data_IF_193660217088
#
_entry.id   IF_193660217088
#
_cell.length_a   1.000
_cell.length_b   1.000
_cell.length_c   1.000
_cell.angle_alpha   90.00
_cell.angle_beta   90.00
_cell.angle_gamma   90.00
#
_symmetry.space_group_name_H-M   'P 1'
#
loop_
_entity.id
_entity.type
_entity.pdbx_description
1 polymer ?
#
# COMPACT_ATOMS: atom_id res chain seq x y z
N UNK A 1 -13.01 -5.44 8.81
CA UNK A 1 -12.89 -5.23 7.72
C UNK A 1 -12.26 -5.59 6.60
N UNK A 2 -12.92 -6.22 5.47
CA UNK A 2 -11.88 -6.92 4.71
C UNK A 2 -11.73 -5.68 3.91
N UNK A 3 -10.65 -4.73 3.13
CA UNK A 3 -10.19 -4.14 2.13
C UNK A 3 -10.99 -5.00 0.68
N UNK A 4 -11.52 -3.59 -0.04
CA UNK A 4 -11.79 -4.09 -1.55
C UNK A 4 -10.86 -2.86 -2.00
N UNK A 5 -11.15 -3.23 -3.86
CA UNK A 5 -9.62 -2.24 -3.92
C UNK A 5 -10.02 -1.03 -4.00
N UNK A 6 -11.57 -0.44 -3.78
CA UNK A 6 -11.89 1.27 -3.80
C UNK A 6 -11.09 1.16 -2.11
N UNK A 7 -11.85 0.72 -0.86
CA UNK A 7 -11.56 0.75 0.74
C UNK A 7 -10.26 1.09 0.88
N UNK A 8 -9.14 -0.36 0.15
CA UNK A 8 -7.95 0.00 -0.06
C UNK A 8 -7.27 1.26 -0.48
N UNK A 9 -7.70 1.77 -1.42
CA UNK A 9 -6.95 2.46 -2.12
C UNK A 9 -7.47 4.21 -1.58
N UNK A 10 -8.48 4.15 -0.45
CA UNK A 10 -8.88 5.17 0.31
C UNK A 10 -7.98 5.10 1.77
N UNK A 11 -8.00 4.23 2.17
CA UNK A 11 -7.30 3.74 3.23
C UNK A 11 -5.76 4.23 3.00
N UNK A 12 -5.04 3.88 1.71
CA UNK A 12 -3.56 4.40 1.30
C UNK A 12 -3.82 6.13 1.20
N UNK A 13 -4.98 6.48 0.72
CA UNK A 13 -4.82 8.02 0.17
C UNK A 13 -4.74 8.96 1.96
N UNK A 14 -5.39 8.38 2.83
CA UNK A 14 -5.68 8.95 4.08
C UNK A 14 -4.23 8.38 5.03
N UNK A 15 -3.67 6.76 4.94
CA UNK A 15 -2.11 7.35 5.63
C UNK A 15 -1.03 8.02 4.52
N UNK A 16 -1.16 8.20 2.96
CA UNK A 16 -0.39 9.02 2.56
C UNK A 16 -0.52 10.54 3.22
N UNK A 17 -1.89 10.81 3.36
CA UNK A 17 -2.26 12.35 3.46
C UNK A 17 -1.30 12.80 4.98
N UNK A 18 -1.85 11.45 6.19
CA UNK A 18 -1.34 12.10 6.96
C UNK A 18 0.35 11.96 7.48
N UNK A 19 1.24 11.24 6.88
CA UNK A 19 2.52 10.90 6.86
C UNK A 19 3.49 12.15 5.93
N UNK A 20 2.81 13.15 4.96
CA UNK A 20 3.20 13.97 4.40
C UNK A 20 3.04 15.44 4.78
N UNK A 21 1.31 14.98 6.09
CA UNK A 21 0.96 16.57 6.68
C UNK A 21 0.43 17.33 5.80
N UNK A 22 -0.61 16.91 4.51
CA UNK A 22 -0.94 17.38 3.41
C UNK A 22 -2.54 16.78 3.71
N UNK A 23 -3.54 17.50 2.66
CA UNK A 23 -5.25 17.08 2.51
C UNK A 23 -4.95 16.29 1.57
N UNK A 24 -5.82 15.02 1.90
CA UNK A 24 -6.09 14.07 1.07
C UNK A 24 -6.27 14.32 -0.39
N UNK A 25 -7.15 15.52 -1.11
CA UNK A 25 -7.50 16.24 -1.97
C UNK A 25 -5.86 16.29 -2.68
N UNK A 26 -4.71 16.41 -2.60
CA UNK A 26 -3.63 16.96 -2.75
C UNK A 26 -3.04 15.68 -3.47
N UNK A 27 -3.59 14.85 -3.30
CA UNK A 27 -2.94 13.28 -3.38
C UNK A 27 -4.02 12.68 -4.84
N UNK A 28 -3.17 12.41 -6.16
CA UNK A 28 -3.89 11.94 -6.82
C UNK A 28 -3.49 10.12 -7.07
N UNK A 29 -5.27 9.32 -6.94
CA UNK A 29 -4.59 8.03 -7.60
C UNK A 29 -3.91 7.73 -9.01
N UNK A 30 -2.91 7.35 -9.13
CA UNK A 30 -2.53 7.13 -10.34
C UNK A 30 -3.26 6.12 -11.47
N UNK A 31 -3.36 4.66 -10.76
CA UNK A 31 -3.76 4.06 -10.37
C UNK A 31 -4.09 2.90 -9.75
N UNK A 32 -4.89 1.44 -9.59
CA UNK A 32 -5.19 0.55 -8.95
C UNK A 32 -5.29 -0.64 -9.53
N UNK A 33 -4.48 -1.24 -9.52
CA UNK A 33 -4.29 -2.68 -10.71
C UNK A 33 -3.96 -3.94 -9.74
N UNK A 34 -5.18 -5.09 -10.19
CA UNK A 34 -5.33 -6.24 -9.40
C UNK A 34 -3.55 -6.86 -9.67
N UNK A 35 -2.95 -7.34 -8.80
CA UNK A 35 -1.52 -8.40 -9.25
C UNK A 35 -1.52 -9.17 -7.93
N UNK A 36 -0.96 -10.50 -9.01
CA UNK A 36 -0.15 -11.11 -7.70
C UNK A 36 0.79 -11.06 -7.15
N UNK A 37 1.14 -10.91 -5.59
CA UNK A 37 3.07 -11.03 -5.02
C UNK A 37 3.50 -12.23 -4.56
N UNK A 38 4.36 -12.66 -4.25
CA UNK A 38 5.14 -13.70 -4.63
C UNK A 38 5.14 -13.92 -2.91
N UNK A 39 4.49 -13.39 -1.96
CA UNK A 39 4.58 -13.77 -0.70
C UNK A 39 3.48 -12.71 0.13
N UNK A 40 3.02 -13.31 1.51
CA UNK A 40 1.69 -12.95 2.39
C UNK A 40 2.11 -11.82 2.65
N UNK A 41 3.37 -11.13 2.64
CA UNK A 41 3.86 -9.45 2.76
C UNK A 41 3.50 -8.69 1.52
N UNK A 42 2.96 -9.12 0.68
CA UNK A 42 2.83 -8.48 -0.98
C UNK A 42 3.92 -8.22 -1.16
N UNK A 43 5.27 -8.81 -1.10
CA UNK A 43 6.94 -7.92 -1.54
C UNK A 43 6.95 -7.15 -1.07
N UNK A 44 6.44 -6.61 0.05
CA UNK A 44 6.64 -5.75 1.15
C UNK A 44 6.76 -5.96 2.30
N UNK A 45 7.55 -7.61 2.70
CA UNK A 45 8.42 -7.62 4.00
C UNK A 45 8.82 -6.45 4.78
N UNK A 46 8.53 -6.00 5.94
CA UNK A 46 9.02 -5.09 6.61
C UNK A 46 10.58 -5.40 7.55
N UNK A 47 11.52 -5.02 7.89
CA UNK A 47 12.99 -5.64 8.25
C UNK A 47 12.46 -6.56 9.51
N UNK A 48 12.84 -7.58 9.65
CA UNK A 48 12.88 -8.48 10.41
C UNK A 48 11.58 -9.21 10.40
N UNK A 49 10.54 -9.30 9.47
CA UNK A 49 9.90 -9.84 8.91
C UNK A 49 9.77 -11.25 8.19
N UNK A 50 9.60 -12.65 8.60
CA UNK A 50 9.72 -13.46 8.30
C UNK A 50 8.47 -13.68 7.25
N UNK A 51 8.26 -13.27 5.77
CA UNK A 51 6.91 -13.57 5.02
C UNK A 51 7.04 -14.87 4.47
N UNK A 52 5.58 -15.71 4.84
CA UNK A 52 5.42 -16.58 4.13
C UNK A 52 5.66 -16.96 2.72
N UNK A 53 6.14 -17.73 2.11
CA UNK A 53 6.23 -17.60 0.25
C UNK A 53 5.12 -18.44 -0.44
N UNK A 54 4.04 -17.69 -0.35
CA UNK A 54 2.89 -18.20 -0.57
C UNK A 54 2.05 -16.66 -1.73
N UNK A 55 1.87 -17.07 -2.84
CA UNK A 55 1.32 -16.34 -3.59
C UNK A 55 -0.26 -15.74 -3.16
N UNK A 56 -0.11 -14.27 -3.13
CA UNK A 56 -1.33 -13.55 -2.30
C UNK A 56 -1.64 -12.42 -3.34
N UNK A 57 -2.65 -12.61 -3.89
CA UNK A 57 -3.70 -11.97 -5.04
C UNK A 57 -3.93 -10.61 -3.86
N UNK A 58 -3.78 -9.47 -4.59
CA UNK A 58 -4.26 -8.30 -3.81
C UNK A 58 -4.38 -7.44 -5.02
N UNK A 59 -4.25 -5.86 -4.86
CA UNK A 59 -4.33 -4.49 -5.40
C UNK A 59 -2.58 -3.68 -5.34
N UNK A 60 -2.06 -3.70 -6.15
CA UNK A 60 -0.88 -2.69 -6.23
C UNK A 60 -1.50 -1.02 -6.57
N UNK A 61 -1.49 -0.18 -5.87
CA UNK A 61 -2.01 0.97 -5.47
C UNK A 61 -1.13 1.88 -5.73
N UNK A 62 -1.23 2.82 -7.00
CA UNK A 62 -0.10 3.76 -7.17
C UNK A 62 -0.68 5.17 -6.84
N UNK A 63 0.02 6.45 -5.56
CA UNK A 63 -0.42 7.16 -5.41
C UNK A 63 0.43 8.71 -5.96
N UNK A 64 0.36 9.89 -6.41
CA UNK A 64 1.23 10.52 -6.17
C UNK A 64 0.64 12.10 -5.80
N UNK A 65 1.66 12.44 -4.87
CA UNK A 65 2.07 13.58 -4.28
C UNK A 65 2.86 14.68 -4.47
N UNK A 66 3.17 15.68 -4.10
CA UNK A 66 3.74 16.94 -4.53
C UNK A 66 5.00 16.33 -5.55
N UNK A 67 4.51 15.47 -6.77
CA UNK A 67 5.23 15.19 -7.76
C UNK A 67 6.14 13.74 -7.52
N UNK A 68 5.71 13.38 -6.25
CA UNK A 68 6.56 11.45 -6.07
C UNK A 68 5.95 10.70 -6.23
N UNK A 69 5.80 9.88 -7.01
CA UNK A 69 5.11 8.65 -6.39
C UNK A 69 5.43 7.32 -5.37
N UNK A 70 4.28 7.34 -5.15
CA UNK A 70 4.23 6.37 -3.56
C UNK A 70 3.28 4.63 -4.28
N UNK A 71 4.04 3.92 -3.28
CA UNK A 71 3.47 2.84 -4.27
C UNK A 71 2.82 1.97 -2.66
N UNK A 72 1.46 2.03 -2.28
CA UNK A 72 0.94 0.62 -1.78
C UNK A 72 0.40 -0.50 -2.35
N UNK A 73 0.81 -1.29 -1.31
CA UNK A 73 0.15 -3.00 -1.62
C UNK A 73 -1.30 -3.26 -0.69
N UNK A 74 -2.03 -3.78 -0.94
CA UNK A 74 -3.22 -4.37 -0.24
C UNK A 74 -3.71 -5.79 -0.98
N UNK A 75 -3.96 -6.22 0.14
CA UNK A 75 -4.91 -7.64 -0.19
C UNK A 75 -6.68 -7.31 0.80
N UNK A 76 -7.35 -8.47 0.81
CA UNK A 76 -8.25 -8.06 1.71
C UNK A 76 -8.12 -8.27 3.39
N UNK A 77 -7.07 -8.22 3.70
CA UNK A 77 -6.56 -8.47 5.09
C UNK A 77 -5.66 -7.28 5.42
N UNK A 78 -5.13 -6.78 4.87
CA UNK A 78 -3.40 -5.84 5.02
C UNK A 78 -3.17 -4.73 4.03
N UNK A 79 -2.80 -3.96 4.20
CA UNK A 79 -2.58 -2.82 3.50
C UNK A 79 -1.27 -2.12 3.69
N UNK A 80 -0.43 -2.04 2.95
CA UNK A 80 1.45 -1.62 3.26
C UNK A 80 1.90 -0.73 2.19
N UNK A 81 2.84 -0.30 2.91
CA UNK A 81 3.14 1.20 2.21
C UNK A 81 5.17 0.69 1.55
N UNK A 82 5.07 0.69 0.41
CA UNK A 82 6.52 0.43 0.19
C UNK A 82 7.62 1.48 -0.02
N UNK A 83 8.69 1.35 0.06
CA UNK A 83 9.96 1.91 0.33
C UNK A 83 9.62 3.32 0.99
N UNK A 84 8.98 3.55 1.24
CA UNK A 84 8.77 4.96 2.04
C UNK A 84 10.07 5.10 3.08
N UNK A 85 10.96 6.19 2.59
CA UNK A 85 11.72 6.55 3.34
C UNK A 85 13.07 5.19 3.32
N UNK A 86 13.28 4.34 2.60
CA UNK A 86 13.76 3.61 1.98
C UNK A 86 13.43 2.09 2.49
N UNK A 87 11.98 2.07 3.47
CA UNK A 87 11.38 0.74 4.25
C UNK A 87 10.14 0.42 3.74
N UNK A 88 9.96 -0.29 3.96
CA UNK A 88 8.38 -1.22 4.31
C UNK A 88 7.61 -0.58 5.53
N UNK A 89 6.45 -0.35 5.17
CA UNK A 89 5.64 0.01 6.76
C UNK A 89 4.17 -0.87 6.42
N UNK A 90 3.90 -1.25 7.58
CA UNK A 90 2.90 -1.70 7.56
C UNK A 90 1.13 -1.24 7.91
N UNK A 91 0.68 -0.82 7.08
CA UNK A 91 -0.75 0.31 7.60
C UNK A 91 -1.62 -0.50 8.28
N UNK A 92 -1.92 -1.78 7.85
CA UNK A 92 -2.64 -2.70 8.24
C UNK A 92 -2.76 -4.14 8.17
N UNK A 93 -2.83 -4.61 8.99
CA UNK A 93 -2.58 -6.25 9.17
C UNK A 93 -3.21 -6.84 9.97
#
# INVERSE_FOLDING_TARGET
MKFDKESAAEAAIVDLAARLGISTDEIEVVGVTEKDFPDMSLGAAVPEEMAAQMISTGWMIRLRASGHDYEYRADKYQLRLVGFNGRNHIIRG
#
